data_IF_671043324828
#
_entry.id   IF_671043324828
#
_cell.length_a   1.000
_cell.length_b   1.000
_cell.length_c   1.000
_cell.angle_alpha   90.00
_cell.angle_beta   90.00
_cell.angle_gamma   90.00
#
_symmetry.space_group_name_H-M   'P 1'
#
loop_
_entity.id
_entity.type
_entity.pdbx_description
1 polymer ?
#
# COMPACT_ATOMS: atom_id res chain seq x y z
N UNK A 1 -56.87 -52.60 -9.18
CA UNK A 1 -57.48 -51.68 -8.17
C UNK A 1 -56.14 -50.81 -7.52
N UNK A 2 -56.16 -49.36 -7.78
CA UNK A 2 -55.34 -48.20 -7.46
C UNK A 2 -55.90 -46.62 -7.37
N UNK A 3 -57.06 -46.89 -6.84
CA UNK A 3 -57.89 -45.30 -6.95
C UNK A 3 -58.21 -45.09 -5.99
N UNK A 4 -57.54 -45.04 -4.84
CA UNK A 4 -57.69 -44.33 -3.00
C UNK A 4 -56.46 -43.80 -2.48
N UNK A 5 -55.63 -43.38 -3.19
CA UNK A 5 -54.84 -42.53 -2.15
C UNK A 5 -54.80 -40.88 -2.28
N UNK A 6 -55.51 -40.15 -0.91
CA UNK A 6 -55.66 -39.09 -1.27
C UNK A 6 -54.11 -38.43 -1.19
N UNK A 7 -53.58 -37.85 -2.80
CA UNK A 7 -52.48 -36.95 -2.97
C UNK A 7 -51.50 -35.88 -2.08
N UNK A 8 -52.59 -35.70 -0.78
CA UNK A 8 -52.22 -34.55 0.78
C UNK A 8 -51.34 -35.43 1.54
N UNK A 9 -52.04 -36.55 1.73
CA UNK A 9 -51.98 -37.68 3.37
C UNK A 9 -50.34 -38.31 2.98
N UNK A 10 -50.53 -39.35 1.35
CA UNK A 10 -49.09 -39.87 1.18
C UNK A 10 -48.21 -39.19 1.51
N UNK A 11 -48.00 -37.63 0.86
CA UNK A 11 -46.78 -37.05 0.87
C UNK A 11 -46.63 -36.65 2.31
N UNK A 12 -47.45 -36.13 2.98
CA UNK A 12 -46.92 -35.99 4.77
C UNK A 12 -46.92 -37.21 5.81
N UNK A 13 -47.38 -38.49 5.07
CA UNK A 13 -46.63 -39.63 5.91
C UNK A 13 -45.44 -40.22 5.25
N UNK A 14 -44.93 -39.53 4.06
CA UNK A 14 -43.71 -40.01 3.66
C UNK A 14 -42.58 -39.02 4.26
N UNK A 15 -43.42 -37.97 4.28
CA UNK A 15 -42.67 -36.33 5.16
C UNK A 15 -42.24 -37.38 6.61
N UNK A 16 -42.99 -37.63 7.21
CA UNK A 16 -42.73 -37.90 8.60
C UNK A 16 -42.10 -39.64 8.60
N UNK A 17 -42.57 -40.61 8.28
CA UNK A 17 -41.63 -41.35 7.67
C UNK A 17 -40.04 -41.41 7.59
N UNK A 18 -40.46 -40.46 6.41
CA UNK A 18 -38.62 -40.20 6.12
C UNK A 18 -38.17 -39.65 7.32
N UNK A 19 -38.52 -38.39 7.90
CA UNK A 19 -37.75 -37.82 8.77
C UNK A 19 -37.24 -38.69 10.04
N UNK A 20 -38.21 -39.87 10.01
CA UNK A 20 -38.39 -40.60 11.87
C UNK A 20 -37.39 -42.14 11.09
N UNK A 21 -37.15 -42.20 9.65
CA UNK A 21 -36.36 -43.19 9.28
C UNK A 21 -35.05 -42.83 9.01
N UNK A 22 -34.40 -41.12 8.29
CA UNK A 22 -33.22 -40.32 8.37
C UNK A 22 -32.83 -40.23 10.30
N UNK A 23 -33.26 -40.11 11.00
CA UNK A 23 -33.22 -39.67 12.53
C UNK A 23 -32.58 -41.23 12.96
N UNK A 24 -33.28 -42.11 12.58
CA UNK A 24 -32.75 -43.79 13.24
C UNK A 24 -31.74 -44.05 12.54
N UNK A 25 -31.61 -43.85 11.23
CA UNK A 25 -30.13 -44.41 10.17
C UNK A 25 -29.34 -43.41 11.01
N UNK A 26 -29.28 -41.84 11.29
CA UNK A 26 -28.33 -41.04 11.60
C UNK A 26 -27.96 -41.45 13.43
N UNK A 27 -28.65 -41.67 14.24
CA UNK A 27 -28.69 -42.48 15.24
C UNK A 27 -27.61 -43.46 15.33
N UNK A 28 -27.77 -44.79 14.51
CA UNK A 28 -27.12 -45.64 14.33
C UNK A 28 -25.89 -45.59 13.65
N UNK A 29 -25.37 -44.31 12.73
CA UNK A 29 -24.14 -43.84 12.41
C UNK A 29 -23.47 -43.11 13.81
N UNK A 30 -23.97 -42.53 14.68
CA UNK A 30 -23.78 -41.62 15.55
C UNK A 30 -23.01 -42.51 16.38
N UNK A 31 -23.55 -43.73 17.24
CA UNK A 31 -23.11 -44.39 17.75
C UNK A 31 -22.15 -45.24 17.72
N UNK A 32 -21.89 -46.08 16.39
CA UNK A 32 -21.22 -46.53 15.80
C UNK A 32 -19.68 -44.99 15.42
N UNK A 33 -19.70 -44.20 15.02
CA UNK A 33 -19.07 -42.64 15.05
C UNK A 33 -18.33 -43.03 16.67
N UNK A 34 -19.54 -42.55 17.31
CA UNK A 34 -18.75 -42.34 18.74
C UNK A 34 -17.82 -43.25 19.37
N UNK A 35 -18.38 -44.36 18.93
CA UNK A 35 -17.73 -45.84 19.62
C UNK A 35 -16.11 -45.56 18.97
N UNK A 36 -15.80 -45.46 17.20
CA UNK A 36 -14.83 -45.53 16.72
C UNK A 36 -13.74 -44.00 17.37
N UNK A 37 -14.45 -43.14 17.07
CA UNK A 37 -13.79 -41.94 17.29
C UNK A 37 -13.17 -41.66 18.78
N UNK A 38 -14.01 -42.80 20.73
CA UNK A 38 -13.67 -43.39 21.14
C UNK A 38 -12.61 -44.08 21.55
N UNK A 39 -12.22 -44.83 20.58
CA UNK A 39 -11.25 -45.78 20.39
C UNK A 39 -10.28 -45.22 20.00
N UNK A 40 -10.18 -44.35 18.66
CA UNK A 40 -9.03 -44.21 18.04
C UNK A 40 -8.96 -42.67 17.62
N UNK A 41 -9.03 -41.87 18.68
CA UNK A 41 -9.42 -40.73 18.61
C UNK A 41 -8.16 -39.76 18.19
N UNK A 42 -6.71 -40.29 18.29
CA UNK A 42 -5.50 -39.51 17.77
C UNK A 42 -5.40 -39.67 16.39
N UNK A 43 -5.89 -40.83 15.66
CA UNK A 43 -5.72 -40.80 14.34
C UNK A 43 -6.77 -40.56 13.61
N UNK A 44 -8.11 -40.04 14.10
CA UNK A 44 -9.28 -39.31 13.74
C UNK A 44 -8.80 -38.04 13.56
N UNK A 45 -8.03 -37.06 14.62
CA UNK A 45 -7.80 -36.25 14.40
C UNK A 45 -6.66 -35.95 13.00
N UNK A 46 -5.92 -36.61 13.12
CA UNK A 46 -4.57 -36.37 11.77
C UNK A 46 -5.76 -36.98 10.47
N UNK A 47 -6.30 -37.86 10.37
CA UNK A 47 -7.44 -37.92 8.99
C UNK A 47 -8.21 -36.54 8.85
N UNK A 48 -8.89 -36.11 9.56
CA UNK A 48 -9.58 -34.69 9.81
C UNK A 48 -8.55 -33.37 8.95
N UNK A 49 -7.60 -33.59 10.19
CA UNK A 49 -6.52 -32.39 9.24
C UNK A 49 -5.95 -32.55 8.29
N UNK A 50 -5.48 -33.56 7.58
CA UNK A 50 -4.99 -33.85 6.37
C UNK A 50 -5.83 -33.87 5.70
N UNK A 51 -7.24 -34.19 5.82
CA UNK A 51 -7.95 -33.94 4.84
C UNK A 51 -8.44 -32.35 4.64
N UNK A 52 -8.76 -31.61 5.46
CA UNK A 52 -8.89 -29.88 5.50
C UNK A 52 -7.36 -29.21 4.93
N UNK A 53 -6.32 -29.90 5.32
CA UNK A 53 -5.37 -29.17 4.01
C UNK A 53 -5.45 -29.79 2.76
N UNK A 54 -5.57 -31.05 2.25
CA UNK A 54 -6.12 -31.00 1.13
C UNK A 54 -7.19 -30.35 0.34
N UNK A 55 -8.04 -30.16 1.42
CA UNK A 55 -9.07 -29.29 0.29
C UNK A 55 -8.57 -27.60 0.22
N UNK A 56 -7.98 -27.38 0.93
CA UNK A 56 -7.91 -25.84 1.24
C UNK A 56 -6.44 -26.13 0.15
N UNK A 57 -5.98 -26.79 0.00
CA UNK A 57 -4.68 -26.80 -1.36
C UNK A 57 -5.22 -27.03 -2.71
N UNK A 58 -6.49 -27.67 -2.15
CA UNK A 58 -7.39 -27.57 -3.73
C UNK A 58 -7.72 -26.10 -3.97
N UNK A 59 -8.29 -25.65 -3.25
CA UNK A 59 -9.23 -24.26 -3.08
C UNK A 59 -7.75 -23.37 -3.60
N UNK A 60 -6.94 -23.04 -2.63
CA UNK A 60 -5.55 -22.35 -3.15
C UNK A 60 -5.11 -22.21 -4.66
N UNK A 61 -5.17 -23.80 -5.23
CA UNK A 61 -4.84 -24.14 -6.81
C UNK A 61 -5.63 -23.49 -7.75
N UNK A 62 -7.00 -23.40 -7.16
CA UNK A 62 -8.61 -23.09 -8.42
C UNK A 62 -8.06 -21.69 -8.29
N UNK A 63 -7.36 -20.67 -7.39
CA UNK A 63 -7.66 -19.49 -7.23
C UNK A 63 -8.55 -19.00 -6.46
N UNK A 64 -8.74 -18.10 -5.86
CA UNK A 64 -9.73 -17.14 -5.13
C UNK A 64 -10.98 -16.53 -5.37
N UNK A 65 -12.10 -17.03 -5.13
CA UNK A 65 -13.10 -16.09 -5.98
C UNK A 65 -13.42 -14.78 -6.22
N UNK A 66 -13.50 -14.57 -7.21
CA UNK A 66 -13.66 -13.04 -7.40
C UNK A 66 -14.83 -12.14 -7.06
N UNK A 67 -15.72 -12.87 -6.45
CA UNK A 67 -16.90 -12.20 -6.32
C UNK A 67 -17.00 -11.54 -4.78
N UNK A 68 -17.45 -10.78 -4.09
CA UNK A 68 -17.18 -9.98 -3.04
C UNK A 68 -18.01 -11.22 -2.13
N UNK A 69 -19.58 -11.58 -2.57
CA UNK A 69 -20.30 -12.43 -1.90
C UNK A 69 -19.76 -13.65 -1.69
N UNK A 70 -18.76 -14.05 -2.65
CA UNK A 70 -17.99 -15.42 -2.77
C UNK A 70 -17.12 -15.60 -1.35
N UNK A 71 -16.51 -14.40 -1.49
CA UNK A 71 -15.38 -14.35 -0.27
C UNK A 71 -15.55 -14.47 1.07
N UNK A 72 -17.07 -13.19 1.30
CA UNK A 72 -17.81 -13.12 2.53
C UNK A 72 -18.19 -14.72 2.86
N UNK A 73 -18.57 -15.31 2.22
CA UNK A 73 -19.34 -16.92 2.24
C UNK A 73 -18.07 -17.65 2.63
N UNK A 74 -16.78 -17.53 2.16
CA UNK A 74 -15.63 -18.58 2.61
C UNK A 74 -15.19 -17.72 3.76
N UNK A 75 -15.03 -16.88 4.14
CA UNK A 75 -14.86 -15.96 5.60
C UNK A 75 -16.03 -16.71 6.76
N UNK A 76 -17.09 -16.45 6.27
CA UNK A 76 -18.33 -17.13 7.55
C UNK A 76 -17.59 -18.87 7.31
N UNK A 77 -17.63 -19.37 6.38
CA UNK A 77 -16.99 -20.72 6.46
C UNK A 77 -15.84 -21.25 7.44
N UNK A 78 -14.98 -20.13 7.17
CA UNK A 78 -13.50 -20.42 7.62
C UNK A 78 -13.89 -19.80 9.30
N UNK A 79 -14.69 -19.10 9.55
CA UNK A 79 -14.38 -18.64 11.05
C UNK A 79 -15.31 -20.03 11.76
N UNK A 80 -16.56 -20.60 10.92
CA UNK A 80 -17.51 -21.87 11.17
C UNK A 80 -16.72 -23.01 11.53
N UNK A 81 -15.61 -23.39 10.79
CA UNK A 81 -14.61 -24.52 10.49
C UNK A 81 -13.66 -24.28 11.78
N UNK A 82 -13.43 -22.87 12.20
CA UNK A 82 -12.19 -22.59 13.04
C UNK A 82 -13.19 -22.65 14.94
N UNK A 83 -14.09 -22.41 14.08
CA UNK A 83 -15.07 -22.56 15.50
C UNK A 83 -15.15 -24.02 16.01
N UNK A 84 -15.33 -24.70 14.98
CA UNK A 84 -15.58 -26.48 15.05
C UNK A 84 -14.49 -26.65 15.82
N UNK A 85 -13.31 -26.75 14.92
CA UNK A 85 -12.27 -26.88 15.48
C UNK A 85 -11.76 -26.64 16.59
N UNK A 86 -12.04 -25.41 17.50
CA UNK A 86 -11.58 -25.31 18.39
C UNK A 86 -12.77 -26.12 19.55
N UNK A 87 -13.50 -26.60 18.85
CA UNK A 87 -15.15 -27.43 19.85
C UNK A 87 -14.40 -28.73 19.83
N UNK A 88 -14.10 -29.73 18.63
CA UNK A 88 -13.53 -30.40 18.81
C UNK A 88 -12.13 -30.83 19.40
N UNK A 89 -11.22 -29.76 19.66
CA UNK A 89 -9.89 -29.49 19.61
C UNK A 89 -9.89 -30.05 21.53
N UNK A 90 -10.76 -29.25 22.51
CA UNK A 90 -11.00 -29.26 23.49
C UNK A 90 -11.80 -30.67 24.11
N UNK A 91 -11.11 -31.21 25.25
CA UNK A 91 -11.12 -33.20 25.72
C UNK A 91 -12.47 -32.38 26.61
N UNK A 92 -12.31 -30.93 27.15
CA UNK A 92 -13.71 -30.66 28.00
C UNK A 92 -14.49 -29.59 27.79
N UNK A 93 -15.72 -30.09 27.20
CA UNK A 93 -16.67 -29.27 27.10
C UNK A 93 -17.35 -28.02 27.27
N UNK A 94 -16.72 -27.83 28.75
CA UNK A 94 -16.84 -26.15 29.67
C UNK A 94 -15.87 -25.37 29.03
N UNK A 95 -14.77 -26.19 28.88
CA UNK A 95 -13.84 -24.90 28.83
C UNK A 95 -13.95 -24.49 27.12
N UNK A 96 -14.39 -25.47 26.22
CA UNK A 96 -14.95 -25.06 24.75
C UNK A 96 -15.60 -24.30 24.92
N UNK A 97 -16.58 -23.91 25.47
CA UNK A 97 -18.02 -23.11 25.62
C UNK A 97 -17.49 -21.60 26.09
N UNK A 98 -16.08 -22.03 26.85
CA UNK A 98 -16.17 -20.45 27.26
C UNK A 98 -15.03 -20.11 26.69
N UNK A 99 -13.93 -20.36 25.89
CA UNK A 99 -13.41 -19.58 24.71
C UNK A 99 -14.46 -19.89 23.53
N UNK A 100 -15.32 -20.22 23.63
CA UNK A 100 -16.21 -19.63 22.38
C UNK A 100 -17.20 -18.36 22.47
N UNK A 101 -17.50 -18.00 23.73
CA UNK A 101 -17.96 -17.33 24.54
C UNK A 101 -17.07 -15.86 24.46
N UNK A 102 -15.73 -16.62 24.84
CA UNK A 102 -14.79 -14.96 25.06
C UNK A 102 -14.90 -14.62 23.69
N UNK A 103 -14.38 -15.48 22.64
CA UNK A 103 -14.25 -15.08 20.79
C UNK A 103 -15.58 -14.62 20.67
N UNK A 104 -16.69 -14.61 21.18
CA UNK A 104 -17.88 -13.95 20.46
C UNK A 104 -17.88 -12.83 21.08
N UNK A 105 -17.78 -12.44 22.59
CA UNK A 105 -17.48 -11.09 23.18
C UNK A 105 -16.29 -10.00 22.59
N UNK A 106 -15.32 -10.80 22.42
CA UNK A 106 -14.09 -9.93 21.35
C UNK A 106 -14.29 -9.76 20.00
N UNK A 107 -15.17 -10.58 19.62
CA UNK A 107 -15.76 -10.02 18.10
C UNK A 107 -16.34 -8.73 18.29
N UNK A 108 -17.33 -9.00 18.97
CA UNK A 108 -18.80 -8.31 19.38
C UNK A 108 -18.27 -6.96 19.86
N UNK A 109 -16.87 -6.92 20.50
CA UNK A 109 -16.33 -5.81 21.29
C UNK A 109 -15.88 -5.49 20.22
N UNK A 110 -14.72 -6.04 19.54
CA UNK A 110 -13.43 -5.39 19.01
C UNK A 110 -14.58 -4.26 17.41
N UNK A 111 -15.71 -4.67 17.38
CA UNK A 111 -16.11 -3.99 15.77
C UNK A 111 -16.76 -2.80 16.51
N UNK A 112 -17.88 -2.80 17.00
CA UNK A 112 -18.03 -1.43 17.66
C UNK A 112 -16.53 -0.26 18.34
N UNK A 113 -16.10 -1.04 18.72
CA UNK A 113 -14.39 -0.04 19.72
C UNK A 113 -13.63 -0.01 18.15
N UNK A 114 -13.78 -0.50 17.31
CA UNK A 114 -12.88 0.03 16.19
C UNK A 114 -13.55 1.50 15.25
N UNK A 115 -14.96 1.38 15.36
CA UNK A 115 -15.83 2.22 15.17
C UNK A 115 -15.62 3.45 16.08
N UNK A 116 -15.58 3.01 17.11
CA UNK A 116 -15.69 4.43 18.41
C UNK A 116 -13.91 4.81 18.22
N UNK A 117 -12.95 3.83 18.09
CA UNK A 117 -11.82 4.41 18.21
C UNK A 117 -11.57 5.26 17.19
N UNK A 118 -11.83 5.06 15.46
CA UNK A 118 -11.88 5.59 14.54
C UNK A 118 -12.03 7.02 14.82
N UNK A 119 -13.63 6.85 15.36
CA UNK A 119 -14.15 8.92 15.92
C UNK A 119 -13.43 9.18 16.76
N UNK A 120 -12.84 8.57 17.90
CA UNK A 120 -12.11 9.24 18.93
C UNK A 120 -10.88 9.79 18.18
N UNK A 121 -10.19 9.22 17.00
CA UNK A 121 -8.69 9.42 16.85
C UNK A 121 -9.11 10.52 15.57
N UNK A 122 -10.48 10.55 15.27
CA UNK A 122 -10.72 11.64 14.00
C UNK A 122 -10.99 12.85 15.09
N UNK A 123 -11.92 12.79 15.84
CA UNK A 123 -12.00 13.76 17.15
C UNK A 123 -10.81 14.35 18.03
N UNK A 124 -9.57 13.37 18.10
CA UNK A 124 -8.67 14.05 18.90
C UNK A 124 -7.95 14.54 17.83
N UNK A 125 -7.42 14.13 16.68
CA UNK A 125 -6.60 14.83 15.12
C UNK A 125 -7.66 16.19 15.19
N UNK A 126 -9.17 16.68 15.60
CA UNK A 126 -9.69 18.22 15.37
C UNK A 126 -9.00 18.48 16.65
N UNK A 127 -8.81 18.04 17.88
CA UNK A 127 -8.73 19.05 19.29
C UNK A 127 -7.21 18.79 19.23
N UNK A 128 -6.20 18.11 18.97
CA UNK A 128 -5.59 18.32 18.88
C UNK A 128 -4.26 17.95 17.28
N UNK A 129 -4.82 19.63 16.67
CA UNK A 129 -3.83 19.31 15.15
C UNK A 129 -2.17 18.77 15.18
N UNK A 130 -2.12 17.98 14.56
CA UNK A 130 -0.74 17.19 15.04
C UNK A 130 0.16 18.43 14.39
N UNK A 131 1.16 18.87 15.34
CA UNK A 131 2.54 19.84 14.68
C UNK A 131 2.60 19.81 13.31
N UNK A 132 2.30 20.96 12.56
CA UNK A 132 2.67 21.01 11.23
C UNK A 132 3.47 19.95 10.37
N UNK A 133 3.74 19.01 10.15
CA UNK A 133 4.94 18.41 9.75
C UNK A 133 5.36 19.46 8.68
N UNK A 134 6.66 19.97 9.62
CA UNK A 134 7.69 20.82 9.09
C UNK A 134 7.64 20.64 7.32
N UNK A 135 7.31 21.74 6.44
CA UNK A 135 7.48 21.53 5.04
C UNK A 135 8.78 21.20 4.55
N UNK A 136 9.05 19.56 4.18
CA UNK A 136 10.40 19.21 3.69
C UNK A 136 10.67 19.90 2.59
N UNK A 137 11.82 20.66 2.82
CA UNK A 137 12.37 21.32 1.82
C UNK A 137 12.90 20.42 0.95
N UNK A 138 12.43 21.06 -0.60
CA UNK A 138 12.78 20.02 -1.48
C UNK A 138 14.57 20.06 -1.28
N UNK A 139 15.32 18.99 -1.41
CA UNK A 139 17.07 18.85 -1.42
C UNK A 139 17.05 18.99 -2.69
N UNK A 140 18.35 19.72 -3.30
CA UNK A 140 19.30 20.10 -4.34
C UNK A 140 18.67 19.28 -5.10
N UNK A 141 19.55 18.26 -4.99
CA UNK A 141 19.23 17.01 -5.89
C UNK A 141 17.77 16.54 -6.45
N UNK A 142 16.66 16.94 -5.52
CA UNK A 142 15.66 16.44 -6.67
C UNK A 142 14.83 17.58 -6.94
N UNK A 143 15.51 19.14 -6.70
CA UNK A 143 15.14 20.40 -7.22
C UNK A 143 15.59 19.82 -8.73
N UNK A 144 16.60 20.28 -8.61
CA UNK A 144 17.37 19.48 -10.56
C UNK A 144 16.76 18.69 -11.30
N UNK A 145 16.46 17.85 -10.60
CA UNK A 145 15.86 16.25 -10.85
C UNK A 145 14.57 17.00 -11.61
N UNK A 146 13.38 17.70 -10.51
CA UNK A 146 12.26 18.02 -10.91
C UNK A 146 12.10 19.27 -12.46
N UNK A 147 13.50 19.75 -12.32
CA UNK A 147 14.07 21.15 -13.34
C UNK A 147 14.15 20.15 -14.44
N UNK A 148 14.61 19.02 -14.57
CA UNK A 148 15.28 18.26 -15.81
C UNK A 148 13.63 17.62 -16.40
N UNK A 149 12.78 17.28 -15.54
CA UNK A 149 11.78 16.03 -16.22
C UNK A 149 10.67 17.21 -16.52
N UNK A 150 10.50 18.60 -15.81
CA UNK A 150 9.22 19.25 -16.59
C UNK A 150 10.23 19.85 -17.42
N UNK A 151 11.35 20.58 -17.72
CA UNK A 151 12.09 20.59 -18.56
C UNK A 151 11.92 19.91 -19.70
N UNK A 152 12.38 18.84 -19.76
CA UNK A 152 11.68 17.16 -21.06
C UNK A 152 10.20 17.66 -21.51
N UNK A 153 9.61 17.33 -20.44
CA UNK A 153 8.13 17.40 -21.09
C UNK A 153 7.57 18.89 -21.83
N UNK A 154 8.33 19.84 -21.41
CA UNK A 154 7.99 20.69 -22.29
C UNK A 154 8.56 20.81 -23.74
N UNK A 155 9.68 20.45 -23.39
CA UNK A 155 10.53 20.65 -25.12
C UNK A 155 9.89 19.08 -25.67
N UNK A 156 9.41 18.54 -25.06
CA UNK A 156 8.88 17.27 -26.12
C UNK A 156 7.30 17.60 -27.11
N UNK A 157 6.90 18.61 -26.18
CA UNK A 157 5.56 19.15 -26.58
C UNK A 157 6.25 20.46 -27.67
N UNK A 158 6.49 21.04 -27.27
CA UNK A 158 7.42 22.01 -28.23
C UNK A 158 7.68 21.17 -29.64
N UNK A 159 8.63 20.11 -29.50
CA UNK A 159 8.87 19.68 -30.76
C UNK A 159 7.76 18.92 -31.21
N UNK A 160 6.80 18.20 -30.65
CA UNK A 160 5.68 17.95 -31.36
C UNK A 160 5.07 19.15 -31.78
N UNK A 161 4.84 20.09 -31.78
CA UNK A 161 4.04 21.55 -32.12
C UNK A 161 5.07 21.60 -33.28
N UNK A 162 6.29 21.88 -33.15
CA UNK A 162 6.83 22.06 -34.40
C UNK A 162 6.61 21.12 -35.60
N UNK A 163 6.73 20.26 -35.41
CA UNK A 163 6.28 18.68 -36.26
C UNK A 163 5.08 18.86 -36.71
N UNK A 164 4.21 19.37 -36.33
CA UNK A 164 2.60 19.25 -36.97
C UNK A 164 2.58 20.73 -37.69
N UNK A 165 1.47 19.87 -38.79
CA UNK A 165 0.74 20.63 -39.42
C UNK A 165 0.15 22.58 -39.13
N UNK A 166 -0.31 22.37 -37.87
CA UNK A 166 -1.34 23.23 -37.29
C UNK A 166 -0.25 24.62 -36.94
N UNK A 167 1.17 24.41 -36.44
CA UNK A 167 2.30 25.14 -36.67
C UNK A 167 2.72 25.68 -37.84
N UNK A 168 3.50 27.21 -38.10
CA UNK A 168 3.21 28.37 -38.94
C UNK A 168 4.80 28.17 -39.27
N UNK A 169 5.58 26.76 -39.98
CA UNK A 169 6.71 26.68 -39.46
C UNK A 169 7.69 27.91 -40.38
N UNK A 170 7.44 28.63 -41.25
CA UNK A 170 7.87 30.12 -42.12
C UNK A 170 7.76 31.11 -40.98
N UNK A 171 6.63 31.05 -40.22
CA UNK A 171 6.93 32.35 -38.84
C UNK A 171 7.80 32.16 -37.95
N UNK A 172 7.69 30.58 -37.72
CA UNK A 172 8.81 30.13 -36.36
C UNK A 172 10.47 30.22 -36.96
N UNK A 173 10.75 29.70 -37.83
CA UNK A 173 12.03 29.82 -38.58
C UNK A 173 12.76 31.76 -38.98
N UNK A 174 11.52 32.46 -39.03
CA UNK A 174 11.79 33.73 -39.15
C UNK A 174 12.22 34.43 -37.93
N UNK A 175 11.76 33.75 -36.76
CA UNK A 175 11.62 34.85 -35.32
C UNK A 175 13.13 33.51 -34.77
N UNK A 176 13.44 32.93 -35.48
CA UNK A 176 14.65 31.73 -34.72
C UNK A 176 15.88 32.50 -35.34
N UNK A 177 16.56 32.02 -34.23
CA UNK A 177 18.29 32.95 -34.80
C UNK A 177 19.03 32.22 -35.25
N UNK A 178 18.88 30.36 -35.04
CA UNK A 178 19.60 29.46 -35.20
C UNK A 178 18.51 28.31 -35.95
N UNK A 179 18.02 28.69 -37.12
CA UNK A 179 17.03 27.94 -37.35
C UNK A 179 17.56 26.32 -38.02
N UNK A 180 18.95 26.30 -38.64
CA UNK A 180 19.55 25.10 -38.44
C UNK A 180 19.49 25.02 -37.38
N UNK A 181 19.59 24.93 -36.60
CA UNK A 181 19.66 24.03 -34.70
C UNK A 181 18.32 23.80 -34.37
N UNK A 182 16.92 24.89 -34.85
CA UNK A 182 15.74 24.35 -34.70
C UNK A 182 15.37 23.14 -35.24
N UNK A 183 16.07 22.58 -36.83
CA UNK A 183 15.42 22.14 -37.08
C UNK A 183 16.03 20.77 -37.28
N UNK A 184 17.36 20.61 -36.29
CA UNK A 184 18.10 19.46 -35.99
C UNK A 184 17.45 18.89 -35.03
N UNK A 185 17.31 19.60 -33.51
CA UNK A 185 16.37 19.83 -33.03
C UNK A 185 14.98 18.84 -32.83
N UNK A 186 13.99 19.58 -34.07
CA UNK A 186 12.65 18.60 -34.21
C UNK A 186 13.04 17.16 -34.75
N UNK A 187 14.15 17.15 -35.85
CA UNK A 187 14.17 15.73 -36.73
C UNK A 187 15.28 15.01 -36.10
N UNK A 188 15.82 15.56 -34.71
CA UNK A 188 16.75 14.74 -34.19
C UNK A 188 16.09 13.68 -33.15
N UNK A 189 16.74 12.31 -32.45
CA UNK A 189 16.02 11.56 -32.02
C UNK A 189 16.77 11.02 -30.72
N UNK A 190 17.75 12.39 -30.40
CA UNK A 190 18.38 12.87 -29.22
C UNK A 190 17.37 13.56 -27.99
N UNK A 191 17.35 13.00 -26.45
CA UNK A 191 16.65 13.33 -25.14
C UNK A 191 16.89 14.91 -25.45
N UNK A 192 15.90 16.09 -25.75
CA UNK A 192 15.67 17.07 -26.32
C UNK A 192 16.46 18.06 -24.70
N UNK A 193 16.41 17.57 -23.37
CA UNK A 193 17.34 17.97 -21.89
C UNK A 193 18.65 17.81 -22.47
N UNK A 194 19.41 17.18 -23.37
CA UNK A 194 20.64 17.01 -23.61
C UNK A 194 21.17 17.63 -24.59
N UNK A 195 20.36 17.52 -25.51
CA UNK A 195 20.04 18.45 -26.78
C UNK A 195 20.65 19.90 -26.41
N UNK A 196 19.86 20.36 -25.72
CA UNK A 196 20.24 21.82 -25.13
C UNK A 196 21.05 22.12 -23.90
N UNK A 197 21.30 21.07 -23.60
CA UNK A 197 22.93 20.76 -22.40
C UNK A 197 24.03 21.54 -23.53
N UNK A 198 25.31 21.69 -22.58
CA UNK A 198 26.07 22.14 -23.06
C UNK A 198 26.78 20.90 -23.85
N UNK A 199 26.63 21.10 -24.95
CA UNK A 199 27.42 20.33 -26.12
C UNK A 199 28.76 21.07 -26.26
N UNK A 200 30.02 20.24 -26.43
CA UNK A 200 31.30 20.73 -27.01
C UNK A 200 31.15 21.39 -28.02
N UNK A 201 30.44 21.09 -29.01
CA UNK A 201 30.46 21.36 -30.55
C UNK A 201 29.54 22.72 -30.87
N UNK A 202 28.92 23.49 -29.74
CA UNK A 202 28.36 24.76 -29.52
C UNK A 202 29.71 25.57 -29.12
N UNK A 203 30.98 25.13 -28.96
CA UNK A 203 32.03 26.22 -28.78
C UNK A 203 32.43 26.14 -29.86
N UNK A 204 32.50 26.78 -31.26
CA UNK A 204 33.08 27.35 -32.14
C UNK A 204 34.63 27.74 -31.79
N UNK A 205 35.38 26.53 -31.65
CA UNK A 205 36.88 26.79 -31.73
C UNK A 205 37.53 27.46 -32.72
N UNK A 206 36.99 28.31 -33.03
CA UNK A 206 37.90 29.56 -33.81
C UNK A 206 38.82 30.90 -32.83
N UNK A 207 39.28 30.11 -31.71
CA UNK A 207 40.20 30.76 -30.81
C UNK A 207 41.62 30.80 -31.24
N UNK A 208 41.73 29.79 -31.98
CA UNK A 208 43.44 30.17 -32.98
C UNK A 208 44.32 31.57 -32.72
N UNK A 209 43.82 32.16 -31.32
CA UNK A 209 44.82 33.18 -30.67
C UNK A 209 44.52 33.50 -29.20
N UNK A 210 44.38 32.74 -28.39
CA UNK A 210 44.46 32.97 -27.08
C UNK A 210 45.17 31.95 -26.63
N UNK A 211 46.25 32.96 -25.51
CA UNK A 211 47.88 32.36 -25.61
C UNK A 211 47.10 31.38 -24.16
N UNK A 212 47.67 30.85 -23.28
CA UNK A 212 47.37 29.52 -22.23
C UNK A 212 47.48 29.98 -20.85
N UNK A 213 47.90 31.40 -21.26
CA UNK A 213 48.36 32.09 -19.60
C UNK A 213 47.07 32.85 -19.11
N UNK A 214 46.49 33.48 -19.67
CA UNK A 214 44.79 34.06 -19.75
C UNK A 214 43.76 33.13 -18.84
N UNK A 215 43.68 32.25 -19.85
CA UNK A 215 42.75 31.29 -19.52
C UNK A 215 43.32 29.92 -18.42
N UNK A 216 44.61 30.19 -18.09
CA UNK A 216 44.56 29.41 -16.41
C UNK A 216 44.89 30.50 -15.42
N UNK A 217 44.63 31.58 -15.34
CA UNK A 217 44.27 33.00 -15.03
C UNK A 217 43.05 33.28 -14.82
N UNK A 218 42.09 33.01 -15.72
CA UNK A 218 40.73 32.92 -15.47
C UNK A 218 40.21 31.54 -14.66
N UNK A 219 41.12 30.19 -14.70
CA UNK A 219 40.13 28.92 -14.52
C UNK A 219 40.91 29.42 -12.81
N UNK A 220 42.24 30.09 -12.45
CA UNK A 220 42.55 29.77 -11.36
C UNK A 220 41.85 30.71 -10.64
N UNK A 221 41.27 32.42 -10.91
CA UNK A 221 40.13 33.12 -10.43
C UNK A 221 38.73 32.22 -10.28
N UNK A 222 38.17 31.45 -11.33
CA UNK A 222 37.31 30.85 -11.03
C UNK A 222 37.06 29.81 -9.62
N UNK A 223 38.17 28.97 -9.59
CA UNK A 223 38.56 27.89 -8.98
C UNK A 223 38.24 28.77 -7.12
N UNK A 224 39.27 30.06 -6.63
CA UNK A 224 39.28 30.35 -5.98
C UNK A 224 37.69 31.39 -5.68
N UNK A 225 37.08 31.65 -6.92
CA UNK A 225 35.72 31.97 -6.16
C UNK A 225 34.71 31.05 -5.68
N UNK A 226 34.96 29.88 -6.39
CA UNK A 226 34.03 28.62 -5.80
C UNK A 226 34.63 28.07 -4.71
N UNK A 227 35.40 28.14 -4.18
CA UNK A 227 36.30 27.51 -2.87
C UNK A 227 35.89 28.82 -2.06
N UNK A 228 35.92 30.34 -2.38
CA UNK A 228 35.40 31.06 -1.42
C UNK A 228 33.67 31.09 -0.85
N UNK A 229 33.01 30.29 -2.13
CA UNK A 229 31.92 30.25 -2.22
C UNK A 229 31.51 28.66 -1.00
N UNK A 230 32.01 27.75 -1.50
CA UNK A 230 32.22 26.66 -0.64
C UNK A 230 32.73 27.09 0.96
N UNK A 231 33.46 27.74 1.19
CA UNK A 231 33.70 28.19 2.54
C UNK A 231 32.36 28.77 3.41
N UNK A 232 31.89 29.98 2.49
CA UNK A 232 30.85 30.42 2.81
C UNK A 232 29.92 29.78 3.55
N UNK A 233 30.00 28.68 2.34
CA UNK A 233 28.70 27.62 2.88
C UNK A 233 28.50 26.77 3.98
N UNK A 234 30.04 26.51 4.39
CA UNK A 234 30.91 25.96 5.53
C UNK A 234 30.42 27.16 6.56
N UNK A 235 30.35 28.02 6.20
CA UNK A 235 30.43 29.09 7.66
C UNK A 235 29.05 29.14 8.61
N UNK A 236 27.88 29.03 7.62
CA UNK A 236 26.54 28.62 8.16
C UNK A 236 26.53 26.92 8.77
N UNK A 237 26.51 26.81 9.89
CA UNK A 237 26.31 25.23 10.24
C UNK A 237 24.87 25.37 10.40
N UNK A 238 24.20 24.44 9.64
CA UNK A 238 22.63 23.67 9.60
C UNK A 238 22.30 24.08 11.19
N UNK A 239 22.21 24.79 11.76
CA UNK A 239 21.44 24.78 13.25
C UNK A 239 20.54 24.23 13.31
N UNK A 240 21.02 22.96 14.45
CA UNK A 240 20.74 21.27 15.16
C UNK A 240 20.31 21.94 15.93
N UNK A 241 18.59 21.79 15.93
CA UNK A 241 17.53 22.57 16.48
C UNK A 241 17.83 21.65 18.06
N UNK A 242 17.93 22.39 18.77
CA UNK A 242 18.46 21.95 20.24
C UNK A 242 17.16 21.08 21.27
N UNK A 243 17.43 20.33 21.90
CA UNK A 243 16.10 19.37 22.49
C UNK A 243 16.00 20.12 24.02
N UNK A 244 16.58 21.39 23.49
CA UNK A 244 16.88 21.64 25.44
C UNK A 244 15.50 23.02 25.88
N UNK A 245 14.43 22.74 25.51
CA UNK A 245 13.67 23.88 25.55
C UNK A 245 12.33 23.06 26.15
N UNK A 246 12.11 21.95 26.80
CA UNK A 246 11.74 21.55 27.48
C UNK A 246 11.59 21.29 29.50
N UNK A 247 12.99 21.17 29.72
CA UNK A 247 13.51 21.26 31.20
C UNK A 247 12.95 22.26 31.66
N UNK A 248 13.40 23.36 31.05
CA UNK A 248 13.50 24.65 31.52
C UNK A 248 11.86 25.00 31.98
N UNK A 249 10.72 24.97 31.21
CA UNK A 249 9.29 24.99 31.64
C UNK A 249 8.54 23.85 32.74
N UNK A 250 8.83 23.31 33.11
CA UNK A 250 8.82 22.04 33.93
C UNK A 250 9.04 22.43 35.61
N UNK A 251 9.91 23.36 36.21
CA UNK A 251 11.00 23.58 37.25
C UNK A 251 10.11 24.66 37.76
N UNK A 252 9.97 26.35 36.89
CA UNK A 252 8.99 27.36 37.19
C UNK A 252 7.83 27.42 37.87
N UNK A 253 7.02 26.30 37.66
CA UNK A 253 5.68 25.73 38.49
C UNK A 253 5.42 25.23 39.14
N UNK A 254 6.39 24.86 40.44
CA UNK A 254 6.75 23.75 41.29
C UNK A 254 6.45 24.92 43.00
N UNK A 255 6.66 25.84 43.19
CA UNK A 255 7.26 26.84 44.14
C UNK A 255 6.60 28.12 44.31
N UNK A 256 5.41 27.69 43.93
CA UNK A 256 4.15 28.94 44.11
C UNK A 256 2.47 28.72 44.72
N UNK A 257 2.28 27.22 45.24
CA UNK A 257 1.42 27.26 45.83
C UNK A 257 1.38 26.43 46.91
N UNK A 258 1.80 26.95 48.84
CA UNK A 258 1.57 26.40 49.96
C UNK A 258 1.43 27.42 50.85
N UNK A 259 0.74 28.25 50.45
CA UNK A 259 -0.03 28.91 51.78
C UNK A 259 -1.20 28.70 52.23
#
# INVERSE_FOLDING_TARGET
MYRFMPKKTSATVLYLGGWGFVSFCLSLFWDEIKSLVYNNFLYFQFYIGIVIILVLAIFYRNGPPQDVRSINLIQWSLQLVSLLLVFFSSQLIPFSITVLIILLIFNFLFSPARVIARKLNVTRKKLFPSPIKPRKFLTMEEYDKEGEDYTRQELEKLKKFCSSPEADAWRIVSRVKESKKLAEFVHDDEDPVTYIGFREEDFDTDSSDYSDEFVQEQIELLKSSLKKKATKRQKYPCRKGNRDLNDKITESYLTDDSD
#
